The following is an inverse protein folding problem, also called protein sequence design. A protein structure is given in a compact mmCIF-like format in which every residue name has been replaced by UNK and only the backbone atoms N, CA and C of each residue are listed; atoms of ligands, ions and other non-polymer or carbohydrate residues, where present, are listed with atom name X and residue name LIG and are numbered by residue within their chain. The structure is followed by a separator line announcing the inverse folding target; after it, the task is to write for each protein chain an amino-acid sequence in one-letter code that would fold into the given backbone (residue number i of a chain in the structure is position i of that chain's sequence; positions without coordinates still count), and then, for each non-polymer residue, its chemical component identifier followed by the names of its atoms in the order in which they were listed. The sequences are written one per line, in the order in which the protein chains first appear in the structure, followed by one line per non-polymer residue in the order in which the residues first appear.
data_IF_948502754132
#
_entry.id   IF_948502754132
#
_cell.length_a   1.000
_cell.length_b   1.000
_cell.length_c   1.000
_cell.angle_alpha   90.00
_cell.angle_beta   90.00
_cell.angle_gamma   90.00
#
_symmetry.space_group_name_H-M   'P 1'
#
loop_
_entity.id
_entity.type
_entity.pdbx_description
1 polymer ?
#
# COMPACT_ATOMS: atom_id res chain seq x y z
N UNK A 1 25.74 -1.08 -33.35
CA UNK A 1 25.24 -2.14 -32.69
C UNK A 1 24.51 -1.05 -31.64
N UNK A 2 22.51 -1.84 -31.65
CA UNK A 2 21.98 -1.52 -30.49
C UNK A 2 21.94 -1.93 -29.48
N UNK A 3 22.49 -1.21 -28.07
CA UNK A 3 22.61 -1.83 -27.19
C UNK A 3 21.05 -2.04 -26.58
N UNK A 4 20.41 -2.66 -26.36
CA UNK A 4 19.20 -3.08 -25.95
C UNK A 4 19.18 -2.17 -24.99
N UNK A 5 18.45 -1.54 -24.23
CA UNK A 5 18.29 -1.05 -23.26
C UNK A 5 17.60 -1.42 -22.36
N UNK A 6 18.17 -1.71 -21.06
CA UNK A 6 17.14 -2.43 -20.15
C UNK A 6 16.46 -1.71 -19.42
N UNK A 7 15.43 -2.16 -19.45
CA UNK A 7 14.45 -1.36 -18.94
C UNK A 7 14.50 -1.28 -17.60
N UNK A 8 13.93 -0.27 -16.52
CA UNK A 8 14.17 -0.07 -15.26
C UNK A 8 13.14 -0.81 -14.27
N UNK A 9 13.04 -1.27 -13.66
CA UNK A 9 11.20 -1.75 -12.58
C UNK A 9 10.37 -1.42 -13.10
N UNK A 10 10.34 0.22 -12.79
CA UNK A 10 9.28 1.31 -12.77
C UNK A 10 8.44 1.55 -14.14
N UNK A 11 9.35 0.69 -15.33
CA UNK A 11 8.87 1.14 -16.56
C UNK A 11 8.20 -0.30 -17.26
N UNK A 12 8.59 -0.81 -16.29
CA UNK A 12 7.64 -2.52 -17.48
C UNK A 12 6.71 -3.05 -15.26
N UNK A 13 7.19 -2.63 -15.00
CA UNK A 13 6.46 -3.26 -13.79
C UNK A 13 5.11 -3.20 -13.32
N UNK A 14 4.10 -3.63 -13.11
CA UNK A 14 2.81 -3.24 -12.71
C UNK A 14 2.57 -2.67 -10.81
N UNK A 15 2.17 -1.70 -11.22
CA UNK A 15 1.59 -1.01 -9.69
C UNK A 15 0.88 -0.77 -9.38
N UNK A 16 0.00 -1.62 -7.89
CA UNK A 16 -1.24 -1.86 -7.73
C UNK A 16 -1.13 -0.53 -6.46
N UNK A 17 -2.44 0.52 -6.79
CA UNK A 17 -2.73 1.53 -5.94
C UNK A 17 -3.38 1.12 -4.90
N UNK A 18 -2.94 0.88 -3.50
CA UNK A 18 -4.03 0.94 -2.38
C UNK A 18 -4.86 1.94 -1.88
N UNK A 19 -5.98 2.01 -1.82
CA UNK A 19 -6.38 2.92 -0.38
C UNK A 19 -6.58 2.40 0.75
N UNK A 20 -6.04 2.48 2.10
CA UNK A 20 -6.22 2.12 3.16
C UNK A 20 -7.26 1.84 3.74
N UNK A 21 -7.81 2.44 4.26
CA UNK A 21 -9.32 2.77 4.70
C UNK A 21 -10.23 2.01 3.89
N UNK A 22 -10.09 1.16 2.99
CA UNK A 22 -11.15 0.43 2.48
C UNK A 22 -10.66 -0.65 1.54
N UNK A 23 -9.90 -0.89 1.82
CA UNK A 23 -8.51 -2.34 1.81
C UNK A 23 -9.45 -3.26 2.56
N UNK A 24 -8.79 -3.24 3.28
CA UNK A 24 -9.18 -4.86 4.35
C UNK A 24 -8.93 -4.57 5.61
N UNK A 25 -10.13 -4.33 6.50
CA UNK A 25 -10.18 -4.06 7.81
C UNK A 25 -9.52 -5.63 8.89
N UNK A 26 -8.92 -5.36 9.92
CA UNK A 26 -8.18 -6.40 11.09
C UNK A 26 -9.02 -6.50 12.28
N UNK A 27 -9.40 -5.74 13.06
CA UNK A 27 -10.06 -5.09 13.85
C UNK A 27 -11.24 -4.70 14.14
N UNK A 28 -12.34 -4.52 13.16
CA UNK A 28 -14.21 -4.46 13.14
C UNK A 28 -13.97 -3.43 13.41
N UNK A 29 -13.60 -2.29 13.29
CA UNK A 29 -13.98 -0.75 13.49
C UNK A 29 -14.27 -0.52 12.18
N UNK A 30 -14.66 -0.90 11.12
CA UNK A 30 -15.01 -0.77 9.96
C UNK A 30 -13.60 0.04 8.55
N UNK A 31 -12.80 0.49 9.26
CA UNK A 31 -11.67 0.84 8.54
C UNK A 31 -10.50 -0.21 8.36
N UNK A 32 -9.89 0.12 7.09
CA UNK A 32 -9.08 -0.92 6.64
C UNK A 32 -7.84 0.03 7.39
N UNK A 33 -7.00 -1.04 7.92
CA UNK A 33 -5.52 -1.15 8.27
C UNK A 33 -4.13 -1.84 7.49
N UNK A 34 -2.76 -1.31 8.12
CA UNK A 34 -2.00 -1.81 7.53
C UNK A 34 -1.63 -3.45 7.54
N UNK A 35 -2.31 -3.77 8.76
CA UNK A 35 -2.28 -5.34 9.01
C UNK A 35 -2.97 -6.18 8.13
N UNK A 36 -4.29 -5.68 7.56
CA UNK A 36 -5.16 -5.81 6.68
C UNK A 36 -4.39 -5.96 5.30
N UNK A 37 -3.98 -4.82 4.74
CA UNK A 37 -3.17 -5.15 3.46
C UNK A 37 -1.66 -6.33 3.41
N UNK A 38 -0.81 -6.29 4.69
CA UNK A 38 -0.03 -7.90 4.93
C UNK A 38 -0.88 -8.86 4.67
N UNK A 39 -2.22 -8.98 5.09
CA UNK A 39 -2.63 -10.34 5.34
C UNK A 39 -3.38 -10.55 3.83
N UNK A 40 -3.16 -9.87 2.85
CA UNK A 40 -3.52 -9.62 1.37
C UNK A 40 -1.96 -9.93 0.51
N UNK A 41 -1.06 -9.76 1.05
CA UNK A 41 -0.14 -9.74 0.36
C UNK A 41 0.48 -11.05 -0.60
N UNK A 42 0.17 -12.39 -0.60
CA UNK A 42 -0.26 -13.38 -0.88
C UNK A 42 -1.45 -12.95 -2.03
N UNK A 43 -2.35 -12.44 -1.99
CA UNK A 43 -3.45 -12.48 -2.86
C UNK A 43 -2.26 -11.38 -4.41
N UNK A 44 -2.25 -10.66 -3.64
CA UNK A 44 -1.28 -9.31 -4.45
C UNK A 44 -0.37 -10.04 -5.15
N UNK A 45 0.51 -10.57 -4.56
CA UNK A 45 1.95 -11.61 -5.03
C UNK A 45 2.17 -12.35 -4.17
N UNK A 46 2.00 -14.09 -4.87
CA UNK A 46 2.58 -14.76 -3.98
C UNK A 46 3.68 -15.48 -4.06
N UNK A 47 4.24 -14.96 -5.47
CA UNK A 47 5.49 -15.76 -6.10
C UNK A 47 5.23 -16.64 -7.06
N UNK A 48 3.54 -16.65 -7.67
CA UNK A 48 3.42 -17.73 -8.23
C UNK A 48 2.49 -17.50 -9.54
N UNK A 49 2.20 -18.31 -10.59
CA UNK A 49 1.30 -17.72 -11.64
C UNK A 49 -0.28 -17.51 -11.04
N UNK A 50 -0.95 -17.76 -9.79
CA UNK A 50 -2.07 -17.83 -9.27
C UNK A 50 -2.38 -16.56 -8.13
N UNK A 51 -1.32 -15.58 -8.40
CA UNK A 51 -1.66 -14.20 -7.28
C UNK A 51 -1.88 -13.34 -8.63
N UNK A 52 -2.04 -11.79 -8.08
CA UNK A 52 -2.76 -10.84 -9.33
C UNK A 52 -1.34 -10.70 -9.88
N UNK A 53 0.18 -10.29 -9.29
CA UNK A 53 1.54 -11.27 -9.67
C UNK A 53 1.69 -9.51 -10.02
N UNK A 54 1.87 -8.75 -9.35
CA UNK A 54 1.92 -7.35 -8.98
C UNK A 54 3.56 -7.02 -8.81
N UNK A 55 3.88 -5.77 -9.21
CA UNK A 55 5.35 -5.89 -8.70
C UNK A 55 5.88 -4.87 -7.73
N UNK A 56 4.83 -3.50 -7.44
CA UNK A 56 5.13 -2.89 -6.56
C UNK A 56 3.64 -2.42 -6.01
N UNK A 57 3.43 -1.91 -4.81
CA UNK A 57 2.52 -0.93 -4.06
C UNK A 57 2.38 0.11 -4.13
N UNK A 58 1.42 0.91 -4.16
CA UNK A 58 1.50 2.37 -3.78
C UNK A 58 0.31 2.30 -3.46
N UNK A 59 0.66 2.53 -1.93
CA UNK A 59 -0.25 3.24 -1.28
C UNK A 59 -0.66 4.47 -0.93
N UNK A 60 -2.17 4.93 -0.79
CA UNK A 60 -2.54 6.35 -0.77
C UNK A 60 -2.11 6.80 0.72
N UNK A 61 -2.14 7.99 1.04
CA UNK A 61 -1.22 8.68 2.88
C UNK A 61 -2.33 7.80 3.55
N UNK A 62 -1.01 7.38 4.89
CA UNK A 62 -1.98 6.55 5.82
C UNK A 62 -1.06 7.78 6.96
N UNK A 63 -0.34 8.48 6.88
CA UNK A 63 0.06 9.46 7.53
C UNK A 63 -0.82 10.40 9.12
N UNK A 64 -0.59 10.26 10.05
CA UNK A 64 -1.26 11.47 11.13
C UNK A 64 -2.40 12.78 10.29
N UNK A 65 -3.58 12.16 9.98
CA UNK A 65 -4.59 12.97 9.19
C UNK A 65 -5.83 13.74 10.45
N UNK A 66 -6.06 15.11 10.17
CA UNK A 66 -7.32 15.45 10.64
C UNK A 66 -8.26 15.29 10.01
N UNK A 67 -8.01 14.39 8.58
CA UNK A 67 -9.05 13.66 7.60
C UNK A 67 -10.04 14.83 6.82
N UNK A 68 -9.77 15.95 6.65
CA UNK A 68 -10.51 16.73 6.30
C UNK A 68 -10.95 16.29 4.83
N UNK A 69 -9.16 15.66 3.97
CA UNK A 69 -8.91 15.53 2.46
C UNK A 69 -8.82 13.82 2.94
N UNK A 70 -9.01 13.01 3.72
CA UNK A 70 -9.06 11.52 3.97
C UNK A 70 -7.45 11.37 3.72
N UNK A 71 -6.90 12.20 4.55
CA UNK A 71 -5.36 12.19 4.62
C UNK A 71 -4.54 12.32 3.51
N UNK A 72 -4.69 13.27 3.09
CA UNK A 72 -4.06 13.91 2.04
C UNK A 72 -3.59 15.63 3.07
N UNK A 73 -4.55 16.11 3.90
CA UNK A 73 -4.01 16.66 4.78
C UNK A 73 -3.31 16.68 6.09
N UNK A 74 -2.29 16.31 5.74
CA UNK A 74 -0.88 15.40 6.48
C UNK A 74 -0.24 16.14 7.71
N UNK A 75 -0.83 15.74 8.64
CA UNK A 75 -0.91 16.41 10.05
C UNK A 75 1.02 16.08 10.49
N UNK A 76 2.06 14.99 10.42
CA UNK A 76 2.69 14.75 11.07
C UNK A 76 3.35 13.56 9.17
N UNK A 77 4.32 13.73 9.08
CA UNK A 77 4.83 13.36 7.92
C UNK A 77 5.88 11.69 8.08
N UNK A 78 6.22 11.71 9.87
CA UNK A 78 7.46 10.69 10.14
C UNK A 78 6.76 9.74 11.14
N UNK A 79 5.07 9.75 11.22
CA UNK A 79 3.84 8.73 12.17
C UNK A 79 3.18 8.39 10.92
N UNK A 80 2.95 7.29 11.43
CA UNK A 80 1.44 6.48 11.24
C UNK A 80 0.31 7.16 11.69
N UNK A 81 -0.72 7.12 11.27
CA UNK A 81 -2.20 7.76 11.86
C UNK A 81 -2.78 6.15 12.54
N UNK A 82 -3.13 6.65 13.81
CA UNK A 82 -3.73 5.49 14.81
C UNK A 82 -4.24 4.43 14.25
N UNK A 83 -5.27 4.94 13.45
CA UNK A 83 -6.55 4.29 12.49
C UNK A 83 -5.98 3.11 11.75
N UNK A 84 -4.81 3.72 11.36
CA UNK A 84 -4.32 2.17 10.15
C UNK A 84 -2.78 1.70 11.41
N UNK A 85 -2.76 1.68 12.25
CA UNK A 85 -1.30 1.24 13.03
C UNK A 85 -0.44 1.74 13.82
N UNK A 86 0.42 1.26 13.76
CA UNK A 86 1.83 1.96 14.16
C UNK A 86 3.27 2.02 13.28
N UNK A 87 3.83 2.63 13.71
CA UNK A 87 5.44 2.85 12.75
C UNK A 87 6.05 0.85 13.06
N UNK A 88 5.59 0.53 13.89
CA UNK A 88 6.09 -1.18 13.81
C UNK A 88 5.09 -1.97 12.96
N UNK A 89 4.31 -1.86 12.92
CA UNK A 89 3.33 -1.99 11.83
C UNK A 89 3.98 -2.16 9.92
N UNK A 90 4.22 -1.02 9.99
CA UNK A 90 4.76 -0.40 8.73
C UNK A 90 6.13 -0.84 8.32
#
# INVERSE_FOLDING_TARGET
MNKSQVLHWWQSGVVYQIYPRSFQDTNSDGIGDLEGIIQRLDYLNDGTPNSLGIDAIWISPFYPSPMKDFGYDVADYCDVDPMFGDLATF
#
